data_IF_505063127540
#
_entry.id   IF_505063127540
#
_cell.length_a   1.000
_cell.length_b   1.000
_cell.length_c   1.000
_cell.angle_alpha   90.00
_cell.angle_beta   90.00
_cell.angle_gamma   90.00
#
_symmetry.space_group_name_H-M   'P 1'
#
loop_
_entity.id
_entity.type
_entity.pdbx_description
1 polymer ?
#
# COMPACT_ATOMS: atom_id res chain seq x y z
N UNK A 1 27.71 -17.01 16.09
CA UNK A 1 26.43 -16.91 16.39
C UNK A 1 25.59 -16.15 16.88
N UNK A 2 25.63 -15.60 17.99
CA UNK A 2 24.97 -13.94 18.15
C UNK A 2 25.14 -12.69 17.29
N UNK A 3 26.62 -12.69 16.36
CA UNK A 3 26.56 -11.37 15.47
C UNK A 3 25.90 -12.13 14.05
N UNK A 4 25.88 -13.73 13.97
CA UNK A 4 25.07 -13.23 12.25
C UNK A 4 23.35 -13.42 12.78
N UNK A 5 23.18 -13.88 13.72
CA UNK A 5 21.83 -13.21 13.67
C UNK A 5 21.39 -12.00 14.27
N UNK A 6 22.33 -11.17 14.25
CA UNK A 6 22.01 -9.87 14.34
C UNK A 6 21.97 -9.00 12.85
N UNK A 7 23.14 -9.61 12.21
CA UNK A 7 23.10 -9.80 10.53
C UNK A 7 21.94 -9.77 10.05
N UNK A 8 21.40 -11.10 10.05
CA UNK A 8 20.30 -11.73 9.13
C UNK A 8 19.00 -10.69 10.00
N UNK A 9 18.66 -10.66 10.97
CA UNK A 9 17.39 -10.02 11.02
C UNK A 9 17.72 -8.45 10.47
N UNK A 10 18.45 -7.43 10.39
CA UNK A 10 18.99 -6.54 9.84
C UNK A 10 18.67 -6.59 8.46
N UNK A 11 18.92 -7.47 7.57
CA UNK A 11 18.91 -7.79 6.51
C UNK A 11 17.38 -8.24 6.00
N UNK A 12 16.89 -9.11 6.32
CA UNK A 12 15.82 -9.70 6.31
C UNK A 12 14.27 -8.12 6.75
N UNK A 13 14.93 -7.67 7.60
CA UNK A 13 13.77 -6.51 7.51
C UNK A 13 14.34 -5.00 6.64
N UNK A 14 15.59 -4.95 5.97
CA UNK A 14 15.96 -3.95 4.59
C UNK A 14 15.10 -5.20 3.25
N UNK A 15 15.45 -6.26 3.50
CA UNK A 15 14.21 -6.71 2.58
C UNK A 15 12.80 -6.70 2.09
N UNK A 16 12.23 -6.91 3.22
CA UNK A 16 10.97 -6.42 3.29
C UNK A 16 10.10 -5.13 3.44
N UNK A 17 11.15 -3.82 3.69
CA UNK A 17 10.73 -2.41 3.69
C UNK A 17 11.29 -2.53 1.86
N UNK A 18 12.14 -3.23 1.02
CA UNK A 18 12.27 -3.23 -0.21
C UNK A 18 10.86 -3.62 -1.02
N UNK A 19 10.10 -5.24 -0.30
CA UNK A 19 9.32 -5.52 -1.09
C UNK A 19 8.19 -5.00 -0.85
N UNK A 20 7.68 -4.20 0.04
CA UNK A 20 6.41 -2.97 0.51
C UNK A 20 6.44 -2.00 -0.41
N UNK A 21 7.81 -1.24 -0.41
CA UNK A 21 7.78 -0.32 -1.44
C UNK A 21 7.30 -0.64 -2.56
N UNK A 22 7.54 -1.60 -3.67
CA UNK A 22 7.07 -2.21 -4.09
C UNK A 22 5.80 -2.28 -4.89
N UNK A 23 5.05 -3.04 -3.79
CA UNK A 23 3.62 -3.06 -3.36
C UNK A 23 3.11 -1.85 -3.24
N UNK A 24 3.72 -1.05 -2.58
CA UNK A 24 3.40 0.22 -2.68
C UNK A 24 3.18 0.94 -3.69
N UNK A 25 3.83 0.66 -4.86
CA UNK A 25 3.97 1.16 -6.07
C UNK A 25 3.17 0.73 -6.87
N UNK A 26 3.09 -0.31 -6.80
CA UNK A 26 1.42 -1.29 -7.90
C UNK A 26 0.52 -0.89 -7.08
N UNK A 27 0.46 -0.35 -5.87
CA UNK A 27 -1.12 -0.11 -5.37
C UNK A 27 -1.20 1.26 -6.05
N UNK A 28 0.12 2.06 -6.13
CA UNK A 28 -0.70 4.00 -6.49
C UNK A 28 -1.06 3.62 -7.79
N UNK A 29 -0.30 2.76 -8.53
CA UNK A 29 -0.55 2.68 -10.07
C UNK A 29 -1.98 2.17 -10.30
N UNK A 30 -2.25 1.18 -9.44
CA UNK A 30 -3.58 0.40 -9.54
C UNK A 30 -4.77 2.04 -9.14
N UNK A 31 -4.75 2.34 -7.82
CA UNK A 31 -5.46 3.16 -7.23
C UNK A 31 -5.53 4.44 -8.63
N UNK A 32 -4.07 4.79 -9.29
CA UNK A 32 -4.52 5.82 -10.51
C UNK A 32 -5.56 5.53 -11.60
N UNK A 33 -5.25 4.33 -12.33
CA UNK A 33 -5.98 4.02 -12.85
C UNK A 33 -7.62 4.32 -12.82
N UNK A 34 -8.06 3.70 -11.37
CA UNK A 34 -9.46 3.57 -10.91
C UNK A 34 -9.85 4.92 -10.58
N UNK A 35 -8.94 6.26 -10.52
CA UNK A 35 -9.17 7.40 -10.17
C UNK A 35 -9.70 7.83 -11.60
N UNK A 36 -8.69 7.52 -12.61
CA UNK A 36 -8.92 8.10 -13.92
C UNK A 36 -9.94 7.84 -14.59
N UNK A 37 -10.77 6.32 -14.69
CA UNK A 37 -11.79 5.96 -14.72
C UNK A 37 -12.63 6.79 -14.02
N UNK A 38 -13.50 7.15 -12.77
CA UNK A 38 -14.23 7.73 -11.83
C UNK A 38 -14.10 9.07 -12.50
N UNK A 39 -13.25 9.97 -12.63
CA UNK A 39 -13.06 11.33 -13.11
C UNK A 39 -13.77 11.07 -14.67
N UNK A 40 -13.56 10.21 -15.50
CA UNK A 40 -14.08 10.38 -17.06
C UNK A 40 -15.23 10.43 -16.87
N UNK A 41 -16.00 9.09 -15.67
CA UNK A 41 -17.64 8.66 -15.98
C UNK A 41 -18.42 9.67 -14.66
N UNK A 42 -17.42 9.63 -13.36
CA UNK A 42 -18.29 10.40 -12.68
C UNK A 42 -17.66 11.81 -12.72
N UNK A 43 -18.43 12.58 -13.35
CA UNK A 43 -17.93 14.43 -13.47
C UNK A 43 -17.91 15.03 -11.93
N UNK A 44 -16.78 15.09 -11.25
CA UNK A 44 -16.87 15.77 -10.75
C UNK A 44 -16.59 14.91 -9.18
N UNK A 45 -16.30 13.74 -9.21
CA UNK A 45 -16.24 12.49 -7.94
C UNK A 45 -15.50 11.84 -7.97
N UNK A 46 -14.74 11.44 -6.74
CA UNK A 46 -13.43 10.43 -6.84
C UNK A 46 -13.94 9.05 -5.77
N UNK A 47 -13.69 7.65 -6.19
CA UNK A 47 -13.62 6.84 -4.82
C UNK A 47 -12.97 7.25 -3.77
N UNK A 48 -13.35 7.43 -2.28
CA UNK A 48 -12.43 7.76 -1.35
C UNK A 48 -11.13 6.29 -1.29
N UNK A 49 -11.47 5.43 -1.77
CA UNK A 49 -10.37 4.41 -1.34
C UNK A 49 -9.52 4.18 -2.21
N UNK A 50 -9.92 5.22 -3.39
CA UNK A 50 -8.55 4.76 -4.52
C UNK A 50 -8.01 6.36 -3.79
N UNK A 51 -8.37 7.15 -3.56
CA UNK A 51 -7.58 9.17 -2.95
C UNK A 51 -6.89 7.69 -1.57
N UNK A 52 -7.51 7.38 -1.19
CA UNK A 52 -6.72 6.47 0.54
C UNK A 52 -5.82 5.98 -0.30
N UNK A 53 -6.19 4.71 -1.02
CA UNK A 53 -4.90 4.10 -1.55
C UNK A 53 -3.09 4.51 -2.22
N UNK A 54 -3.64 5.79 -3.07
CA UNK A 54 -3.19 6.66 -3.35
C UNK A 54 -1.54 7.34 -2.56
N UNK A 55 -3.02 8.05 -1.23
CA UNK A 55 -2.16 8.68 -0.20
C UNK A 55 -1.46 7.98 0.81
N UNK A 56 -2.06 6.45 1.05
CA UNK A 56 -0.98 5.77 1.88
C UNK A 56 0.48 5.03 0.89
N UNK A 57 0.23 4.95 -0.49
CA UNK A 57 1.12 4.61 -1.21
C UNK A 57 2.34 5.29 -1.10
N UNK A 58 2.56 6.69 -1.54
CA UNK A 58 2.77 7.73 -1.60
C UNK A 58 3.75 7.65 0.27
N UNK A 59 2.75 7.80 0.90
CA UNK A 59 3.51 8.20 2.92
C UNK A 59 4.20 6.90 2.95
N UNK A 60 4.20 5.90 2.10
CA UNK A 60 5.27 4.71 1.99
C UNK A 60 6.36 4.40 1.69
N UNK A 61 6.20 5.16 0.09
CA UNK A 61 7.75 5.60 -0.54
C UNK A 61 8.21 6.46 -0.26
N UNK A 62 7.82 7.60 0.61
CA UNK A 62 8.54 8.61 1.35
C UNK A 62 9.31 8.37 2.46
N UNK A 63 8.20 7.42 3.18
CA UNK A 63 8.74 7.25 4.79
C UNK A 63 9.66 6.52 4.96
N UNK A 64 9.71 5.11 3.89
CA UNK A 64 10.42 4.12 4.10
C UNK A 64 12.08 4.37 4.12
N UNK A 65 12.36 5.23 2.99
CA UNK A 65 13.50 5.79 2.57
C UNK A 65 13.84 6.38 3.70
N UNK A 66 13.51 7.76 3.97
CA UNK A 66 13.99 8.15 4.64
C UNK A 66 14.39 7.58 6.33
N UNK A 67 13.19 7.21 7.14
CA UNK A 67 13.38 5.87 7.94
C UNK A 67 14.93 5.20 7.48
N UNK A 68 15.69 4.53 6.37
CA UNK A 68 16.32 4.19 5.98
C UNK A 68 17.76 5.33 5.86
N UNK A 69 17.59 5.72 5.61
CA UNK A 69 18.60 6.76 5.68
C UNK A 69 18.92 7.41 6.91
N UNK A 70 18.09 7.88 7.77
CA UNK A 70 18.74 8.03 9.03
C UNK A 70 18.55 7.21 9.95
N UNK A 71 18.45 5.52 9.73
CA UNK A 71 19.21 4.80 10.21
C UNK A 71 20.68 4.55 9.96
N UNK A 72 21.04 5.15 8.92
CA UNK A 72 22.38 5.17 7.88
C UNK A 72 23.48 5.68 8.58
N UNK A 73 22.57 6.91 8.89
CA UNK A 73 23.22 8.06 9.40
C UNK A 73 23.87 8.62 10.87
N UNK A 74 22.36 8.07 11.76
CA UNK A 74 22.88 8.38 13.13
C UNK A 74 23.25 6.84 13.66
N UNK A 75 24.11 6.49 14.41
CA UNK A 75 24.95 5.83 14.96
C UNK A 75 24.25 5.55 16.72
N UNK A 76 23.96 6.67 16.94
CA UNK A 76 24.27 7.25 17.95
C UNK A 76 23.33 7.53 19.42
N UNK A 77 21.76 7.38 19.00
CA UNK A 77 20.62 7.09 19.90
C UNK A 77 19.33 6.34 19.56
N UNK A 78 19.85 5.34 19.92
CA UNK A 78 19.08 3.66 19.10
C UNK A 78 17.88 3.64 20.07
N UNK A 79 17.39 4.44 21.04
CA UNK A 79 16.09 3.95 21.53
C UNK A 79 15.02 4.50 20.79
N UNK A 80 14.85 6.09 20.48
CA UNK A 80 14.56 7.18 20.34
C UNK A 80 14.21 7.16 18.93
N UNK A 81 14.96 6.33 18.19
CA UNK A 81 14.51 6.23 16.88
C UNK A 81 13.56 4.86 16.38
N UNK A 82 14.14 3.70 17.20
CA UNK A 82 13.29 2.66 17.24
C UNK A 82 11.90 3.18 17.25
N UNK A 83 11.00 3.46 18.35
CA UNK A 83 10.46 3.75 18.78
C UNK A 83 9.28 4.99 17.87
N UNK A 84 10.06 5.53 17.17
CA UNK A 84 9.27 6.42 15.78
C UNK A 84 9.00 5.44 14.81
N UNK A 85 10.02 4.30 14.27
CA UNK A 85 9.83 3.37 13.66
C UNK A 85 8.71 2.80 13.86
N UNK A 86 8.24 2.17 14.58
CA UNK A 86 7.53 1.11 15.46
C UNK A 86 5.77 1.72 15.56
N UNK A 87 5.88 3.21 16.05
CA UNK A 87 4.70 4.00 16.16
C UNK A 87 4.31 4.19 14.63
N UNK A 88 5.28 4.44 13.26
CA UNK A 88 5.37 4.84 11.76
C UNK A 88 4.83 4.23 11.39
N UNK A 89 5.08 2.61 11.57
CA UNK A 89 4.63 1.26 11.17
C UNK A 89 3.83 0.69 11.44
N UNK A 90 3.28 1.01 12.57
CA UNK A 90 1.96 0.93 13.21
C UNK A 90 0.82 2.19 12.96
N UNK A 91 0.86 2.76 12.26
CA UNK A 91 0.26 3.60 11.49
C UNK A 91 0.00 3.57 10.24
N UNK A 92 1.03 3.04 9.16
CA UNK A 92 1.33 2.76 7.89
C UNK A 92 0.00 1.38 8.04
N UNK A 93 0.40 0.52 8.87
CA UNK A 93 -0.31 -0.76 9.05
C UNK A 93 -2.21 -0.65 9.39
N UNK A 94 -1.98 0.05 10.01
CA UNK A 94 -3.67 0.51 10.07
C UNK A 94 -4.40 1.16 8.53
N UNK A 95 -3.37 2.20 8.40
CA UNK A 95 -4.03 2.59 7.13
C UNK A 95 -3.94 1.72 5.74
N UNK A 96 -2.86 0.88 5.66
CA UNK A 96 -3.11 -0.29 4.66
C UNK A 96 -4.18 -0.98 4.99
N UNK A 97 -4.98 -1.43 6.32
CA UNK A 97 -5.79 -2.16 6.33
C UNK A 97 -7.06 -1.22 5.71
N UNK A 98 -7.29 -0.28 6.36
CA UNK A 98 -8.75 0.74 5.75
C UNK A 98 -8.72 1.17 4.03
N UNK A 99 -7.28 0.72 3.36
CA UNK A 99 -7.62 0.09 1.98
C UNK A 99 -7.98 -0.38 1.79
N UNK A 100 -7.21 -1.97 2.46
CA UNK A 100 -8.26 -3.55 1.87
C UNK A 100 -9.56 -3.35 2.47
N UNK A 101 -10.27 -2.71 3.02
CA UNK A 101 -11.38 -2.84 4.12
C UNK A 101 -11.99 -1.73 2.88
N UNK A 102 -11.89 -0.36 2.90
CA UNK A 102 -12.76 0.18 1.73
C UNK A 102 -12.46 -0.22 0.29
N UNK A 103 -12.02 -0.97 -0.10
CA UNK A 103 -12.04 -1.30 -1.62
C UNK A 103 -12.72 -2.65 -1.58
N UNK A 104 -12.50 -3.27 -0.52
CA UNK A 104 -13.67 -4.60 -0.13
C UNK A 104 -15.27 -4.36 -0.23
N UNK A 105 -15.34 -3.21 0.72
CA UNK A 105 -16.77 -2.81 0.96
C UNK A 105 -17.27 -2.34 -0.76
N UNK A 106 -16.61 -2.03 -1.68
CA UNK A 106 -16.93 -1.17 -3.16
C UNK A 106 -18.40 -2.43 -3.40
N UNK A 107 -19.33 -2.68 -3.82
CA UNK A 107 -20.52 -3.34 -4.40
C UNK A 107 -19.59 -4.11 -5.99
N UNK A 108 -18.63 -3.32 -6.48
CA UNK A 108 -18.40 -3.64 -7.80
C UNK A 108 -17.19 -5.00 -7.59
N UNK A 109 -17.46 -5.35 -6.64
CA UNK A 109 -15.64 -6.67 -6.95
C UNK A 109 -15.92 -8.04 -7.17
N UNK A 110 -17.94 -8.11 -6.90
CA UNK A 110 -18.32 -9.28 -6.85
C UNK A 110 -18.20 -10.10 -8.07
N UNK A 111 -18.41 -9.77 -9.33
CA UNK A 111 -18.35 -9.99 -10.58
C UNK A 111 -18.63 -8.80 -11.69
N UNK A 112 -17.16 -8.80 -12.29
CA UNK A 112 -17.11 -7.92 -13.73
C UNK A 112 -17.00 -8.65 -15.03
N UNK A 113 -17.86 -9.25 -15.35
CA UNK A 113 -18.96 -9.70 -16.02
C UNK A 113 -19.92 -9.43 -16.59
N UNK A 114 -20.43 -8.37 -15.67
CA UNK A 114 -22.20 -8.10 -16.09
C UNK A 114 -21.54 -6.53 -16.30
N UNK A 115 -20.11 -5.96 -16.89
CA UNK A 115 -20.32 -4.65 -16.77
C UNK A 115 -19.98 -4.32 -18.38
N UNK A 116 -19.44 -5.62 -19.28
CA UNK A 116 -19.34 -5.59 -20.41
C UNK A 116 -20.53 -5.22 -21.27
N UNK A 117 -21.99 -4.90 -20.76
CA UNK A 117 -22.64 -4.15 -21.54
C UNK A 117 -23.17 -2.67 -21.38
N UNK A 118 -22.18 -2.24 -20.57
CA UNK A 118 -22.21 -0.64 -20.01
C UNK A 118 -21.07 0.17 -21.56
N UNK A 119 -21.66 1.40 -22.48
CA UNK A 119 -21.01 1.94 -22.95
C UNK A 119 -19.43 2.01 -22.21
N UNK A 120 -18.53 1.58 -22.83
CA UNK A 120 -17.29 1.91 -21.55
C UNK A 120 -16.89 0.58 -21.38
N UNK A 121 -17.54 -0.78 -21.67
CA UNK A 121 -17.05 -1.94 -20.98
C UNK A 121 -15.76 -2.24 -20.64
N UNK A 122 -14.42 -2.15 -22.13
CA UNK A 122 -13.50 -2.32 -21.66
C UNK A 122 -12.65 -1.45 -20.58
N UNK A 123 -12.98 0.15 -20.43
CA UNK A 123 -12.48 0.67 -19.63
C UNK A 123 -12.55 0.37 -17.75
N UNK A 124 -14.27 0.03 -17.98
CA UNK A 124 -14.98 -0.45 -16.63
C UNK A 124 -14.38 -1.75 -15.78
N UNK A 125 -14.00 -2.66 -17.04
CA UNK A 125 -13.78 -3.99 -16.66
C UNK A 125 -12.29 -3.98 -16.27
N UNK A 126 -11.21 -3.15 -16.72
CA UNK A 126 -10.11 -2.50 -16.35
C UNK A 126 -10.00 -1.77 -15.05
N UNK A 127 -10.93 -1.05 -14.73
CA UNK A 127 -11.31 -0.58 -13.13
C UNK A 127 -11.64 -1.58 -11.80
N UNK A 128 -12.46 -2.29 -12.89
CA UNK A 128 -12.69 -3.72 -11.45
C UNK A 128 -11.34 -4.50 -11.11
N UNK A 129 -10.65 -4.86 -11.93
CA UNK A 129 -9.77 -5.89 -12.11
C UNK A 129 -8.62 -5.01 -11.07
N UNK A 130 -8.79 -3.74 -11.38
CA UNK A 130 -7.69 -2.41 -10.92
C UNK A 130 -8.25 -2.72 -9.51
N UNK A 131 -9.13 -2.54 -8.89
CA UNK A 131 -9.38 -2.54 -7.51
C UNK A 131 -9.76 -3.77 -6.46
N UNK A 132 -9.83 -5.22 -7.39
CA UNK A 132 -9.53 -5.97 -6.63
C UNK A 132 -7.77 -6.31 -6.47
N UNK A 133 -7.37 -5.74 -7.52
CA UNK A 133 -5.73 -5.74 -7.41
C UNK A 133 -5.48 -4.87 -6.13
N UNK A 134 -6.06 -3.93 -6.07
CA UNK A 134 -5.81 -2.42 -5.15
C UNK A 134 -6.08 -3.44 -3.71
N UNK A 135 -7.22 -3.84 -3.36
CA UNK A 135 -7.65 -4.86 -1.97
C UNK A 135 -6.52 -5.82 -2.17
N UNK A 136 -6.07 -6.77 -3.03
CA UNK A 136 -5.13 -7.82 -2.52
C UNK A 136 -3.98 -6.76 -2.26
N UNK A 137 -3.35 -6.24 -2.87
CA UNK A 137 -2.01 -5.25 -2.27
C UNK A 137 -2.30 -4.60 -1.12
N UNK A 138 -3.30 -4.24 -0.95
CA UNK A 138 -3.69 -3.77 0.53
C UNK A 138 -3.58 -4.74 1.62
N UNK A 139 -4.08 -5.66 1.44
CA UNK A 139 -3.57 -6.79 2.19
C UNK A 139 -2.54 -7.55 2.28
N UNK A 140 -2.37 -7.91 1.11
CA UNK A 140 -0.68 -7.91 1.27
C UNK A 140 0.55 -7.32 2.12
N UNK A 141 0.54 -6.11 1.93
CA UNK A 141 1.17 -4.92 2.44
C UNK A 141 1.01 -4.61 3.86
N UNK A 142 -0.42 -5.00 4.23
CA UNK A 142 -0.53 -5.19 5.40
C UNK A 142 -0.39 -6.46 6.64
N UNK A 143 -0.54 -7.65 5.91
CA UNK A 143 0.41 -9.03 6.32
C UNK A 143 1.72 -8.83 5.94
N UNK A 144 2.65 -8.56 5.05
CA UNK A 144 4.09 -8.33 5.21
C UNK A 144 4.57 -7.28 6.33
N UNK A 145 4.18 -6.61 6.91
CA UNK A 145 4.07 -5.30 8.04
C UNK A 145 4.08 -6.21 9.05
N UNK A 146 2.94 -6.98 9.16
CA UNK A 146 2.67 -7.78 10.63
C UNK A 146 3.95 -8.60 11.00
N UNK A 147 4.29 -9.01 10.32
CA UNK A 147 5.76 -10.33 10.32
C UNK A 147 6.70 -9.59 10.73
N UNK A 148 7.04 -8.46 10.95
CA UNK A 148 8.30 -7.76 10.92
C UNK A 148 8.02 -6.62 12.56
N UNK A 149 6.99 -6.62 12.56
CA UNK A 149 6.91 -5.55 13.99
C UNK A 149 7.01 -6.39 14.72
#
# INVERSE_FOLDING_TARGET
>A
MAQDLNRIFGLVRTGVFGVVSLFALIAIILAAIVTNWTNTYYLLGYFPSAALGIATGILTILTLPVMWFLSVKRKGAVTSMIVVEIAWTWFLWIMWVAVGGSTAGTFWIGSCEGLSVLRGAGSAETACRSTQGLTAFGFLNWIARTFLS
#
